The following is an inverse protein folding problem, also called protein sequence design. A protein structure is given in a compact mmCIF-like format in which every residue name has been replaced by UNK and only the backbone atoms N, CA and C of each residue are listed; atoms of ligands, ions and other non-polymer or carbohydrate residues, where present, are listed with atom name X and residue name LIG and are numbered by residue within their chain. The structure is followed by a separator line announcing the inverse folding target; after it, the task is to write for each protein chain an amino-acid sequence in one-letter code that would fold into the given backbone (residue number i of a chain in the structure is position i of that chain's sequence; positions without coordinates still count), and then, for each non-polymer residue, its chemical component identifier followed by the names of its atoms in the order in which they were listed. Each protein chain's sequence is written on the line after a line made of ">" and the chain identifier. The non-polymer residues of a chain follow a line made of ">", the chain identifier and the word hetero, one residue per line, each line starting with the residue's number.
data_IF_542104557580
#
_entry.id   IF_542104557580
#
_cell.length_a   1.000
_cell.length_b   1.000
_cell.length_c   1.000
_cell.angle_alpha   90.00
_cell.angle_beta   90.00
_cell.angle_gamma   90.00
#
_symmetry.space_group_name_H-M   'P 1'
#
loop_
_entity.id
_entity.type
_entity.pdbx_description
1 polymer ?
#
# COMPACT_ATOMS: atom_id res chain seq x y z
N UNK A 1 10.10 -18.74 -17.01
CA UNK A 1 8.69 -18.78 -16.83
C UNK A 1 8.50 -19.12 -15.38
N UNK A 2 8.41 -18.17 -14.55
CA UNK A 2 7.86 -19.20 -12.89
C UNK A 2 7.73 -17.55 -11.99
N UNK A 3 6.63 -17.22 -10.84
CA UNK A 3 5.50 -17.94 -11.51
C UNK A 3 4.62 -16.29 -11.35
N UNK A 4 3.27 -16.15 -12.15
CA UNK A 4 2.52 -15.12 -12.03
C UNK A 4 1.71 -14.15 -10.17
N UNK A 5 1.95 -15.85 -9.37
CA UNK A 5 1.86 -15.33 -8.31
C UNK A 5 2.86 -14.18 -7.18
N UNK A 6 3.69 -13.48 -8.05
CA UNK A 6 4.46 -12.42 -7.19
C UNK A 6 3.79 -11.31 -7.92
N UNK A 7 3.05 -11.28 -8.59
CA UNK A 7 2.05 -10.48 -9.19
C UNK A 7 1.16 -10.06 -8.55
N UNK A 8 0.18 -11.26 -8.11
CA UNK A 8 -1.23 -10.95 -7.13
C UNK A 8 -0.60 -10.51 -5.48
N UNK A 9 0.40 -11.33 -5.22
CA UNK A 9 1.10 -10.72 -4.19
C UNK A 9 1.93 -9.32 -3.86
N UNK A 10 2.44 -9.48 -4.83
CA UNK A 10 2.86 -7.39 -4.93
C UNK A 10 1.50 -6.47 -5.08
N UNK A 11 0.35 -7.23 -5.59
CA UNK A 11 -0.42 -6.17 -5.48
C UNK A 11 -1.98 -6.39 -3.99
N UNK A 12 -1.49 -7.23 -3.39
CA UNK A 12 -1.60 -7.77 -2.06
C UNK A 12 -0.95 -6.99 -1.08
N UNK A 13 0.33 -6.98 -1.11
CA UNK A 13 1.59 -6.29 -0.60
C UNK A 13 0.73 -5.10 0.36
N UNK A 14 0.61 -3.42 -0.45
CA UNK A 14 -0.06 -2.12 0.06
C UNK A 14 -1.06 -2.11 0.78
N UNK A 15 -2.10 -3.18 0.83
CA UNK A 15 -3.46 -3.52 1.03
C UNK A 15 -2.42 -3.74 2.71
N UNK A 16 -2.17 -5.34 2.90
CA UNK A 16 -1.47 -5.87 3.74
C UNK A 16 -0.95 -4.68 4.93
N UNK A 17 0.25 -4.01 4.10
CA UNK A 17 1.02 -3.07 5.15
C UNK A 17 0.10 -2.57 5.54
N UNK A 18 -1.07 -1.60 4.97
CA UNK A 18 -2.07 -1.03 5.47
C UNK A 18 -2.43 -1.17 6.66
N UNK A 19 -3.33 -2.50 6.63
CA UNK A 19 -3.77 -3.04 7.27
C UNK A 19 -2.89 -3.15 8.83
N UNK A 20 -1.40 -3.75 8.17
CA UNK A 20 -0.77 -3.82 9.76
C UNK A 20 -0.29 -2.06 10.44
N UNK A 21 -0.19 -1.37 9.70
CA UNK A 21 -0.03 -0.10 10.28
C UNK A 21 -1.13 0.36 11.04
N UNK A 22 -2.39 0.44 10.42
CA UNK A 22 -3.80 0.96 11.09
C UNK A 22 -3.44 -0.36 12.65
N UNK A 23 -3.13 -1.84 12.73
CA UNK A 23 -3.08 -2.45 13.62
C UNK A 23 -1.86 -1.50 14.47
N UNK A 24 -0.95 -1.31 14.27
CA UNK A 24 0.03 -0.98 15.15
C UNK A 24 -0.25 0.74 15.93
N UNK A 25 -1.46 1.86 15.05
CA UNK A 25 -2.06 3.12 15.81
C UNK A 25 -2.79 2.58 16.49
N UNK A 26 -3.48 1.13 17.02
CA UNK A 26 -4.28 1.19 18.02
C UNK A 26 -3.85 0.36 19.30
N UNK A 27 -2.76 -0.13 19.10
CA UNK A 27 -1.55 -0.64 20.02
C UNK A 27 -0.89 0.43 21.02
N UNK A 28 -0.49 0.28 22.59
CA UNK A 28 0.05 0.81 23.23
C UNK A 28 1.32 1.69 22.77
N UNK A 29 1.25 2.96 23.61
CA UNK A 29 2.80 3.25 22.93
C UNK A 29 4.25 2.76 23.22
N UNK A 30 5.30 3.02 22.59
CA UNK A 30 5.40 3.78 21.20
C UNK A 30 5.29 3.33 19.99
N UNK A 31 4.64 2.12 19.59
CA UNK A 31 4.36 1.36 18.74
C UNK A 31 3.36 2.41 18.14
N UNK A 32 2.27 3.53 18.43
CA UNK A 32 1.15 3.45 17.97
C UNK A 32 1.73 5.28 17.29
N UNK A 33 3.00 5.43 17.63
CA UNK A 33 3.47 6.57 16.75
C UNK A 33 4.02 6.23 15.73
N UNK A 34 4.42 5.20 15.73
CA UNK A 34 5.39 4.69 14.38
C UNK A 34 4.13 4.17 13.08
N UNK A 35 3.28 3.52 14.29
CA UNK A 35 2.18 3.17 13.15
C UNK A 35 0.97 4.68 12.77
N UNK A 36 1.05 5.59 13.23
CA UNK A 36 0.49 7.04 12.93
C UNK A 36 1.34 7.57 11.89
N UNK A 37 2.92 7.54 11.99
CA UNK A 37 3.67 7.83 10.93
C UNK A 37 4.13 7.74 9.96
N UNK A 38 3.79 6.28 9.77
CA UNK A 38 4.06 5.33 8.31
C UNK A 38 2.28 5.86 7.70
N UNK A 39 1.44 5.55 8.93
CA UNK A 39 0.25 5.79 7.53
C UNK A 39 0.05 7.38 7.15
N UNK A 40 0.57 8.11 7.77
CA UNK A 40 0.77 9.46 7.07
C UNK A 40 1.61 9.63 5.92
N UNK A 41 2.73 8.93 6.03
CA UNK A 41 3.44 8.43 4.59
C UNK A 41 2.85 7.83 3.60
N UNK A 42 2.43 6.54 3.76
CA UNK A 42 1.83 5.35 2.76
C UNK A 42 0.44 6.22 2.60
N UNK A 43 -0.33 6.51 3.24
CA UNK A 43 -1.81 6.66 2.84
C UNK A 43 -1.49 7.83 1.42
N UNK A 44 -1.13 8.76 1.46
CA UNK A 44 -1.18 9.33 0.03
C UNK A 44 -0.77 8.82 -1.08
N UNK A 45 0.40 7.80 -0.79
CA UNK A 45 1.04 6.93 -1.69
C UNK A 45 -0.11 5.90 -2.35
N UNK A 46 -0.71 5.65 -1.26
CA UNK A 46 -1.62 4.08 -1.44
C UNK A 46 -2.94 4.79 -2.38
N UNK A 47 -2.92 6.33 -1.90
CA UNK A 47 -4.35 7.00 -3.13
C UNK A 47 -4.17 7.20 -4.21
N UNK A 48 -2.55 7.32 -4.66
CA UNK A 48 -1.71 7.48 -5.84
C UNK A 48 -2.10 5.78 -6.33
N UNK A 49 -1.47 4.37 -6.02
CA UNK A 49 -1.95 3.58 -6.30
C UNK A 49 -3.04 3.47 -6.67
N UNK A 50 -4.03 3.15 -6.19
CA UNK A 50 -5.59 3.65 -6.04
C UNK A 50 -6.03 3.62 -7.67
N UNK A 51 -5.64 5.62 -7.37
CA UNK A 51 -5.59 6.13 -8.60
C UNK A 51 -5.36 5.49 -9.92
N UNK A 52 -4.10 5.05 -10.06
CA UNK A 52 -2.96 4.19 -11.06
C UNK A 52 -4.17 3.19 -11.05
N UNK A 53 -4.48 2.34 -10.39
CA UNK A 53 -4.62 0.97 -11.05
C UNK A 53 -6.14 0.81 -11.18
N UNK A 54 -6.73 1.88 -10.54
CA UNK A 54 -8.30 1.72 -10.88
C UNK A 54 -8.76 2.47 -12.08
N UNK A 55 -7.72 3.95 -12.49
CA UNK A 55 -8.75 5.20 -13.16
C UNK A 55 -7.67 5.34 -14.15
N UNK A 56 -6.42 4.21 -14.22
CA UNK A 56 -4.98 4.92 -15.13
C UNK A 56 -4.54 5.87 -15.01
N UNK A 57 -4.33 6.60 -13.73
CA UNK A 57 -4.11 7.60 -13.88
C UNK A 57 -2.62 7.84 -12.99
N UNK A 58 -1.75 8.55 -13.49
CA UNK A 58 -0.29 8.23 -13.08
C UNK A 58 0.50 7.31 -13.58
N UNK A 59 1.86 7.52 -12.81
CA UNK A 59 3.25 6.31 -12.95
C UNK A 59 2.59 5.11 -13.10
N UNK A 60 1.85 4.45 -12.10
CA UNK A 60 1.49 3.21 -11.70
C UNK A 60 -0.28 2.62 -12.63
N UNK A 61 -0.34 3.43 -13.65
CA UNK A 61 -1.44 2.92 -14.56
C UNK A 61 -0.64 2.11 -15.28
N UNK A 62 -1.21 0.52 -15.69
CA UNK A 62 -0.23 -0.77 -16.38
C UNK A 62 -0.55 -0.32 -17.53
N UNK A 63 -0.08 0.47 -18.22
CA UNK A 63 0.07 1.25 -19.40
C UNK A 63 1.41 1.07 -20.04
N UNK A 64 2.33 -0.33 -19.96
CA UNK A 64 2.86 -0.86 -20.32
C UNK A 64 2.78 -0.84 -22.22
N UNK A 65 2.40 0.23 -22.76
CA UNK A 65 2.59 0.17 -24.17
C UNK A 65 3.93 0.57 -24.73
#
# INVERSE_FOLDING_TARGET
>A
MAPQSNSVLARLLPVAGTAYLAYLATRPPPARWVGLGCLAVVTPFLVGWVLGNVFGVGPWSGDDE
#
